data_IF_205696827196
#
_entry.id   IF_205696827196
#
_cell.length_a   1.000
_cell.length_b   1.000
_cell.length_c   1.000
_cell.angle_alpha   90.00
_cell.angle_beta   90.00
_cell.angle_gamma   90.00
#
_symmetry.space_group_name_H-M   'P 1'
#
loop_
_entity.id
_entity.type
_entity.pdbx_description
1 polymer ?
#
# COMPACT_ATOMS: atom_id res chain seq x y z
N UNK A 1 -10.74 -9.48 9.28
CA UNK A 1 -10.88 -10.95 9.57
C UNK A 1 -9.24 -11.36 9.27
N UNK A 2 -9.07 -12.40 9.35
CA UNK A 2 -7.81 -13.22 8.95
C UNK A 2 -7.27 -12.94 8.02
N UNK A 3 -8.40 -13.24 6.71
CA UNK A 3 -8.04 -12.63 5.61
C UNK A 3 -7.87 -11.21 4.98
N UNK A 4 -8.59 -10.62 5.54
CA UNK A 4 -8.33 -8.90 5.60
C UNK A 4 -6.91 -8.65 5.62
N UNK A 5 -6.45 -9.01 6.68
CA UNK A 5 -5.14 -8.79 7.17
C UNK A 5 -3.92 -9.83 6.22
N UNK A 6 -4.15 -10.86 6.15
CA UNK A 6 -3.09 -11.41 4.97
C UNK A 6 -2.86 -10.57 4.10
N UNK A 7 -4.08 -10.43 3.10
CA UNK A 7 -4.52 -9.05 2.19
C UNK A 7 -3.39 -7.88 2.45
N UNK A 8 -3.86 -7.52 3.20
CA UNK A 8 -3.02 -6.02 4.16
C UNK A 8 -1.71 -6.21 3.69
N UNK A 9 -1.06 -7.44 4.42
CA UNK A 9 0.43 -7.67 4.38
C UNK A 9 0.57 -7.63 3.07
N UNK A 10 0.22 -8.33 2.66
CA UNK A 10 0.44 -8.68 0.77
C UNK A 10 0.37 -7.59 0.27
N UNK A 11 -0.36 -6.72 0.51
CA UNK A 11 -0.26 -5.24 0.21
C UNK A 11 0.64 -4.49 0.42
N UNK A 12 1.26 -4.44 1.74
CA UNK A 12 2.51 -3.67 2.11
C UNK A 12 3.58 -4.64 1.38
N UNK A 13 3.86 -5.85 1.48
CA UNK A 13 4.67 -6.55 0.72
C UNK A 13 5.49 -6.15 -0.57
N UNK A 14 4.19 -6.01 -1.46
CA UNK A 14 3.98 -5.32 -3.25
C UNK A 14 4.68 -3.98 -2.87
N UNK A 15 4.09 -2.73 -2.29
CA UNK A 15 4.29 -1.99 -2.26
C UNK A 15 5.60 -1.34 -1.68
N UNK A 16 6.41 -2.20 -0.87
CA UNK A 16 7.77 -1.95 -0.46
C UNK A 16 8.69 -3.17 -1.48
N UNK A 17 8.53 -3.71 -2.33
CA UNK A 17 9.25 -4.35 -2.89
C UNK A 17 9.90 -5.85 -2.20
N UNK A 18 9.22 -6.33 -1.49
CA UNK A 18 9.54 -7.39 -0.60
C UNK A 18 9.11 -8.54 -1.53
N UNK A 19 9.59 -9.19 -1.39
CA UNK A 19 8.93 -11.02 -1.89
C UNK A 19 7.43 -11.54 -0.81
N UNK A 20 6.59 -12.06 -1.32
CA UNK A 20 5.35 -12.02 -0.73
C UNK A 20 5.72 -13.88 -0.16
N UNK A 21 7.32 -14.20 0.30
CA UNK A 21 7.36 -14.98 0.59
C UNK A 21 8.32 -15.26 1.92
N UNK A 22 8.64 -13.86 1.85
CA UNK A 22 9.80 -13.19 2.95
C UNK A 22 9.06 -12.94 4.53
N UNK A 23 9.52 -13.23 5.58
CA UNK A 23 8.90 -13.10 6.75
C UNK A 23 8.40 -11.39 6.88
N UNK A 24 7.40 -11.36 7.72
CA UNK A 24 6.58 -10.09 8.11
C UNK A 24 7.50 -9.10 8.74
N UNK A 25 8.27 -9.10 9.66
CA UNK A 25 9.33 -8.67 10.13
C UNK A 25 10.40 -7.66 8.90
N UNK A 26 10.41 -7.99 7.90
CA UNK A 26 10.66 -7.65 6.80
C UNK A 26 10.33 -6.75 5.90
N UNK A 27 8.95 -7.09 5.94
CA UNK A 27 8.00 -6.56 5.29
C UNK A 27 7.86 -5.25 5.82
N UNK A 28 7.96 -5.21 7.67
CA UNK A 28 7.35 -3.84 8.36
C UNK A 28 8.80 -3.30 8.55
N UNK A 29 10.32 -3.70 8.43
CA UNK A 29 11.10 -3.13 8.16
C UNK A 29 11.29 -2.26 6.95
N UNK A 30 10.90 -2.78 6.03
CA UNK A 30 10.91 -1.98 4.61
C UNK A 30 9.64 -1.00 4.77
N UNK A 31 8.74 -1.00 5.46
CA UNK A 31 7.38 -0.68 5.67
C UNK A 31 7.80 1.06 6.52
N UNK A 32 9.14 1.08 7.08
CA UNK A 32 9.35 1.63 8.22
C UNK A 32 10.50 2.80 7.66
N UNK A 33 10.79 2.13 6.32
CA UNK A 33 11.82 2.91 5.78
C UNK A 33 11.53 3.52 4.42
N UNK A 34 10.01 2.90 4.42
CA UNK A 34 9.28 4.01 2.83
C UNK A 34 8.90 5.07 3.21
N UNK A 35 8.84 6.28 2.18
CA UNK A 35 7.94 7.38 2.34
C UNK A 35 6.79 7.23 1.84
N UNK A 36 6.23 7.09 2.77
CA UNK A 36 4.48 7.11 2.51
C UNK A 36 3.62 8.23 2.00
N UNK A 37 3.29 8.85 1.28
CA UNK A 37 2.18 9.55 0.17
C UNK A 37 1.03 9.39 0.13
N UNK A 38 0.19 10.20 0.83
CA UNK A 38 -1.52 10.01 0.62
C UNK A 38 -1.78 10.46 -0.72
N UNK A 39 -2.66 10.18 -1.93
CA UNK A 39 -3.01 10.71 -2.78
C UNK A 39 -4.42 11.45 -2.71
N UNK A 40 -5.04 11.91 -3.49
CA UNK A 40 -6.47 12.28 -3.79
C UNK A 40 -6.56 12.37 -5.85
N UNK A 41 -6.82 11.40 -6.02
CA UNK A 41 -7.13 11.28 -7.71
C UNK A 41 -8.18 11.92 -7.76
N UNK A 42 -8.34 12.72 -9.20
CA UNK A 42 -9.65 13.21 -9.35
C UNK A 42 -10.14 12.57 -10.62
N UNK A 43 -10.37 11.40 -9.90
CA UNK A 43 -11.26 10.29 -10.74
C UNK A 43 -12.42 9.65 -10.52
N UNK A 44 -13.70 9.81 -11.54
CA UNK A 44 -14.86 9.71 -11.01
C UNK A 44 -15.40 8.67 -10.16
N UNK A 45 -14.23 7.62 -9.77
CA UNK A 45 -14.41 6.26 -9.43
C UNK A 45 -13.92 6.21 -8.01
N UNK A 46 -13.02 7.53 -7.64
CA UNK A 46 -12.52 7.53 -6.32
C UNK A 46 -13.71 8.95 -5.24
N UNK A 47 -13.88 8.29 -4.68
CA UNK A 47 -15.62 9.49 -4.15
C UNK A 47 -14.87 9.91 -2.69
N UNK A 48 -13.13 9.74 -2.58
CA UNK A 48 -12.84 10.09 -1.31
C UNK A 48 -13.69 9.84 0.32
N UNK A 49 -13.89 8.88 0.22
CA UNK A 49 -15.02 8.81 1.26
C UNK A 49 -14.28 7.75 2.40
N UNK A 50 -14.82 7.02 3.88
CA UNK A 50 -14.02 6.85 4.77
C UNK A 50 -13.54 5.15 3.96
N UNK A 51 -13.94 4.36 3.31
CA UNK A 51 -13.28 3.22 2.70
C UNK A 51 -12.72 3.18 1.39
N UNK A 52 -12.68 4.46 1.19
CA UNK A 52 -11.43 4.78 0.07
C UNK A 52 -9.86 4.88 0.56
N UNK A 53 -8.94 3.99 0.20
CA UNK A 53 -7.16 4.56 -0.11
C UNK A 53 -6.67 4.61 -1.17
N UNK A 54 -6.19 6.00 -0.98
CA UNK A 54 -5.25 6.00 -1.98
C UNK A 54 -3.60 6.33 -1.68
N UNK A 55 -2.82 5.63 -1.60
CA UNK A 55 -1.58 6.08 -1.15
C UNK A 55 -0.53 5.27 -2.28
N UNK A 56 0.70 6.35 -2.22
CA UNK A 56 2.00 5.49 -3.09
C UNK A 56 3.08 5.23 -1.30
N UNK A 57 3.95 4.44 -2.21
CA UNK A 57 5.36 4.00 -1.56
C UNK A 57 6.16 4.19 -2.33
N UNK A 58 7.34 5.59 -1.91
CA UNK A 58 8.15 5.71 -2.66
C UNK A 58 9.72 5.11 -1.57
N UNK A 59 10.19 4.56 -2.96
CA UNK A 59 11.60 3.72 -2.16
C UNK A 59 12.29 4.90 -1.49
N UNK A 60 13.31 4.07 -0.66
CA UNK A 60 14.14 5.11 0.27
C UNK A 60 15.36 5.63 -0.82
N UNK A 61 15.71 4.50 -1.90
CA UNK A 61 16.53 5.24 -2.74
C UNK A 61 16.03 6.13 -3.77
N UNK A 62 14.59 6.79 -3.15
CA UNK A 62 13.97 7.54 -4.39
C UNK A 62 13.30 7.36 -5.76
N UNK A 63 13.59 6.36 -6.61
CA UNK A 63 13.93 6.07 -7.81
C UNK A 63 12.77 4.75 -8.18
N UNK A 64 11.74 4.42 -7.66
CA UNK A 64 10.74 3.50 -7.37
C UNK A 64 9.70 4.11 -6.82
N UNK A 65 8.46 4.02 -7.43
CA UNK A 65 7.17 4.27 -7.05
C UNK A 65 6.17 3.22 -7.15
N UNK A 66 5.89 2.84 -5.58
CA UNK A 66 4.31 2.15 -6.18
C UNK A 66 3.38 2.60 -5.30
N UNK A 67 2.11 2.32 -5.87
CA UNK A 67 0.77 3.13 -6.10
C UNK A 67 -0.37 1.86 -5.62
N UNK A 68 -1.09 2.32 -4.68
CA UNK A 68 -2.22 1.24 -4.67
C UNK A 68 -3.75 2.23 -4.13
N UNK A 69 -4.21 2.18 -5.31
CA UNK A 69 -5.44 2.76 -4.86
C UNK A 69 -6.93 1.69 -4.92
N UNK A 70 -7.78 1.91 -3.82
CA UNK A 70 -8.96 1.47 -3.63
C UNK A 70 -9.79 1.83 -3.81
N UNK A 71 -11.08 1.46 -4.04
CA UNK A 71 -12.42 1.76 -3.29
C UNK A 71 -13.24 0.83 -3.05
N UNK A 72 -14.02 0.75 -2.02
CA UNK A 72 -15.31 -0.34 -1.35
C UNK A 72 -16.16 -0.11 -2.04
N UNK A 73 -17.30 -1.02 -2.76
CA UNK A 73 -18.15 -0.80 -3.54
C UNK A 73 -19.50 -1.38 -3.41
N UNK A 74 -19.39 -2.24 -2.26
CA UNK A 74 -20.69 -2.97 -1.74
C UNK A 74 -21.44 -2.32 -0.60
#
# INVERSE_FOLDING_TARGET
GAYGRLAAWHSLAGLTDVPADRPLAEVAEAAGRTTWLRMAPSSSWFYEIVWDLAVAALRPDGQGIAVLAATDTD
#
